data_IF_818669770438
#
_entry.id   IF_818669770438
#
_cell.length_a   1.000
_cell.length_b   1.000
_cell.length_c   1.000
_cell.angle_alpha   90.00
_cell.angle_beta   90.00
_cell.angle_gamma   90.00
#
_symmetry.space_group_name_H-M   'P 1'
#
loop_
_entity.id
_entity.type
_entity.pdbx_description
1 polymer ?
#
# COMPACT_ATOMS: atom_id res chain seq x y z
N UNK A 1 19.23 66.81 -47.57
CA UNK A 1 20.25 65.25 -47.75
C UNK A 1 19.96 64.21 -46.12
N UNK A 2 19.49 64.46 -45.33
CA UNK A 2 19.31 63.89 -44.22
C UNK A 2 18.39 63.03 -43.39
N UNK A 3 16.98 63.45 -44.19
CA UNK A 3 15.81 62.99 -44.00
C UNK A 3 15.36 61.47 -44.28
N UNK A 4 16.60 60.95 -45.96
CA UNK A 4 15.95 59.30 -46.16
C UNK A 4 16.89 58.35 -45.18
N UNK A 5 17.90 58.96 -44.79
CA UNK A 5 18.61 58.30 -43.50
C UNK A 5 17.80 58.18 -42.55
N UNK A 6 16.99 59.02 -42.05
CA UNK A 6 16.34 58.45 -40.53
C UNK A 6 15.46 57.52 -41.18
N UNK A 7 14.70 57.48 -42.38
CA UNK A 7 13.73 56.71 -42.70
C UNK A 7 14.04 55.11 -43.08
N UNK A 8 15.35 54.86 -43.13
CA UNK A 8 16.00 53.86 -43.58
C UNK A 8 16.46 53.25 -42.22
N UNK A 9 16.75 53.55 -40.89
CA UNK A 9 17.66 53.14 -40.38
C UNK A 9 15.76 53.11 -38.87
N UNK A 10 14.79 53.80 -39.17
CA UNK A 10 13.43 53.21 -38.60
C UNK A 10 13.09 51.88 -38.93
N UNK A 11 13.26 51.83 -40.83
CA UNK A 11 12.39 50.24 -41.05
C UNK A 11 13.28 49.38 -40.74
N UNK A 12 14.96 49.33 -40.26
CA UNK A 12 15.79 48.23 -39.89
C UNK A 12 15.44 47.58 -38.66
N UNK A 13 15.27 48.44 -37.37
CA UNK A 13 15.10 48.34 -36.32
C UNK A 13 13.73 47.87 -36.54
N UNK A 14 12.58 48.05 -37.05
CA UNK A 14 11.54 47.42 -36.97
C UNK A 14 11.57 45.41 -37.63
N UNK A 15 11.76 45.60 -38.49
CA UNK A 15 12.43 44.41 -38.96
C UNK A 15 13.23 43.53 -38.15
N UNK A 16 14.11 44.04 -37.41
CA UNK A 16 14.76 43.24 -36.44
C UNK A 16 14.11 42.90 -34.91
N UNK A 17 12.59 43.83 -35.01
CA UNK A 17 11.95 43.33 -33.20
C UNK A 17 10.52 42.59 -34.23
N UNK A 18 10.59 42.77 -35.18
CA UNK A 18 9.69 41.37 -36.19
C UNK A 18 10.58 39.97 -35.77
N UNK A 19 11.45 39.83 -36.27
CA UNK A 19 12.11 38.36 -35.90
C UNK A 19 12.71 38.06 -34.88
N UNK A 20 12.53 38.91 -33.72
CA UNK A 20 12.83 38.66 -32.41
C UNK A 20 11.40 37.86 -31.96
N UNK A 21 10.61 39.02 -31.64
CA UNK A 21 9.09 38.31 -31.79
C UNK A 21 8.51 37.26 -32.50
N UNK A 22 9.09 36.95 -33.50
CA UNK A 22 8.66 35.34 -34.15
C UNK A 22 9.44 34.08 -33.55
N UNK A 23 10.54 34.67 -33.09
CA UNK A 23 11.69 33.35 -32.56
C UNK A 23 11.51 33.71 -31.06
N UNK A 24 10.91 34.52 -30.63
CA UNK A 24 9.97 34.34 -28.98
C UNK A 24 8.50 33.53 -29.34
N UNK A 25 7.89 34.02 -30.12
CA UNK A 25 6.79 32.92 -30.28
C UNK A 25 6.82 31.92 -30.76
N UNK A 26 7.72 31.14 -31.79
CA UNK A 26 8.09 29.90 -31.86
C UNK A 26 8.90 29.33 -30.27
N UNK A 27 9.85 29.76 -29.79
CA UNK A 27 10.43 29.28 -28.12
C UNK A 27 9.09 29.09 -27.87
N UNK A 28 8.24 30.05 -27.64
CA UNK A 28 6.82 29.53 -26.13
C UNK A 28 5.89 28.79 -26.80
N UNK A 29 6.03 28.66 -28.14
CA UNK A 29 5.27 27.65 -28.45
C UNK A 29 5.60 25.95 -28.48
N UNK A 30 6.71 25.41 -28.45
CA UNK A 30 8.15 24.49 -28.71
C UNK A 30 8.20 24.10 -27.11
N UNK A 31 8.34 25.47 -26.13
CA UNK A 31 7.87 25.42 -24.70
C UNK A 31 6.79 24.80 -24.16
N UNK A 32 5.54 25.43 -24.81
CA UNK A 32 4.11 24.64 -24.16
C UNK A 32 3.55 23.32 -24.82
N UNK A 33 4.61 23.06 -26.42
CA UNK A 33 4.35 21.53 -26.43
C UNK A 33 4.94 20.50 -25.51
N UNK A 34 6.19 21.28 -25.30
CA UNK A 34 7.12 20.33 -24.77
C UNK A 34 6.14 20.34 -23.25
N UNK A 35 5.65 21.10 -22.17
CA UNK A 35 4.81 21.10 -21.15
C UNK A 35 3.58 19.92 -21.34
N UNK A 36 3.04 20.24 -22.05
CA UNK A 36 1.71 19.64 -22.66
C UNK A 36 2.39 17.83 -23.16
N UNK A 37 3.18 17.61 -23.64
CA UNK A 37 3.60 16.32 -24.05
C UNK A 37 3.93 15.46 -22.50
N UNK A 38 4.77 16.42 -21.56
CA UNK A 38 5.21 16.30 -20.14
C UNK A 38 4.15 15.63 -19.59
N UNK A 39 2.94 16.19 -19.29
CA UNK A 39 1.53 16.03 -18.66
C UNK A 39 0.66 15.09 -19.03
N UNK A 40 0.89 14.58 -20.27
CA UNK A 40 0.16 13.81 -20.95
C UNK A 40 0.75 12.71 -20.71
N UNK A 41 1.83 12.67 -20.35
CA UNK A 41 3.10 11.44 -19.49
C UNK A 41 2.52 10.69 -18.50
N UNK A 42 2.72 12.11 -18.04
CA UNK A 42 2.24 11.70 -16.36
C UNK A 42 0.81 11.14 -16.15
N UNK A 43 -0.39 11.69 -16.97
CA UNK A 43 -1.34 11.45 -17.13
C UNK A 43 -1.76 9.88 -17.67
N UNK A 44 -1.07 9.70 -18.09
CA UNK A 44 -1.23 8.47 -18.98
C UNK A 44 -0.38 7.20 -17.45
N UNK A 45 0.91 7.78 -17.07
CA UNK A 45 1.70 6.85 -16.06
C UNK A 45 0.29 7.05 -14.62
N UNK A 46 -0.59 8.06 -14.46
CA UNK A 46 -1.04 8.12 -13.55
C UNK A 46 -2.70 6.90 -13.80
N UNK A 47 -3.14 6.54 -14.56
CA UNK A 47 -4.22 6.13 -15.26
C UNK A 47 -3.73 4.70 -15.15
N UNK A 48 -2.49 4.02 -15.77
CA UNK A 48 -1.91 2.64 -15.42
C UNK A 48 -1.73 2.49 -14.01
N UNK A 49 -2.01 2.84 -12.99
CA UNK A 49 -1.50 2.55 -11.81
C UNK A 49 -2.82 2.28 -11.08
N UNK A 50 -3.58 3.33 -11.41
CA UNK A 50 -5.48 3.29 -10.84
C UNK A 50 -5.67 2.59 -11.37
N UNK A 51 -5.52 1.95 -12.68
CA UNK A 51 -6.12 0.67 -13.38
C UNK A 51 -5.41 -0.78 -12.64
N UNK A 52 -4.14 -0.74 -12.33
CA UNK A 52 -3.52 -1.15 -11.98
C UNK A 52 -3.77 -2.17 -10.57
N UNK A 53 -4.51 -0.98 -9.82
CA UNK A 53 -4.90 -1.09 -8.59
C UNK A 53 -6.89 -1.54 -8.83
N UNK A 54 -7.20 -1.19 -9.44
CA UNK A 54 -8.57 -1.46 -9.46
C UNK A 54 -8.40 -2.83 -10.47
N UNK A 55 -7.65 -3.75 -11.22
CA UNK A 55 -7.78 -5.02 -11.69
C UNK A 55 -7.11 -5.86 -10.32
N UNK A 56 -6.11 -5.74 -9.78
CA UNK A 56 -5.86 -6.12 -8.26
C UNK A 56 -7.12 -6.33 -7.14
N UNK A 57 -8.32 -5.30 -7.33
CA UNK A 57 -9.28 -5.17 -6.35
C UNK A 57 -10.39 -6.05 -6.56
N UNK A 58 -10.79 -5.98 -8.37
CA UNK A 58 -11.33 -6.98 -9.10
C UNK A 58 -11.06 -8.26 -8.81
N UNK A 59 -10.01 -8.63 -9.10
CA UNK A 59 -8.91 -10.12 -9.29
C UNK A 59 -9.37 -10.44 -7.54
N UNK A 60 -9.22 -9.97 -5.97
CA UNK A 60 -9.32 -10.67 -5.50
C UNK A 60 -10.89 -10.30 -4.95
N UNK A 61 -11.94 -9.66 -5.65
CA UNK A 61 -13.39 -9.98 -5.22
C UNK A 61 -13.49 -11.07 -5.81
N UNK A 62 -13.22 -11.43 -7.19
CA UNK A 62 -13.41 -12.44 -7.92
C UNK A 62 -12.79 -13.94 -7.10
N UNK A 63 -11.95 -13.84 -6.42
CA UNK A 63 -11.14 -15.11 -6.07
C UNK A 63 -12.54 -15.09 -4.71
N UNK A 64 -12.94 -14.05 -3.77
CA UNK A 64 -13.70 -14.24 -2.98
C UNK A 64 -15.15 -14.91 -3.36
N UNK A 65 -15.63 -14.53 -4.61
CA UNK A 65 -17.03 -14.75 -5.10
C UNK A 65 -16.89 -15.97 -5.11
N UNK A 66 -15.96 -16.90 -6.33
CA UNK A 66 -15.42 -18.14 -6.57
C UNK A 66 -15.40 -19.27 -5.66
N UNK A 67 -14.37 -18.35 -4.46
CA UNK A 67 -14.12 -18.98 -2.96
C UNK A 67 -15.56 -19.41 -2.34
N UNK A 68 -16.26 -18.37 -2.30
CA UNK A 68 -17.90 -18.56 -1.53
C UNK A 68 -18.90 -19.80 -2.60
N UNK A 69 -18.81 -19.23 -4.25
CA UNK A 69 -19.36 -20.33 -4.44
C UNK A 69 -18.91 -21.81 -4.55
N UNK A 70 -17.60 -22.19 -4.77
CA UNK A 70 -16.97 -23.57 -4.33
C UNK A 70 -17.21 -24.04 -3.14
N UNK A 71 -18.29 -23.42 -2.46
CA UNK A 71 -19.32 -24.15 -1.06
C UNK A 71 -17.49 -23.95 0.22
N UNK A 72 -16.32 -22.74 -0.13
CA UNK A 72 -15.55 -22.99 0.82
C UNK A 72 -16.92 -22.23 2.51
N UNK A 73 -16.05 -24.05 2.89
CA UNK A 73 -17.17 -24.17 4.26
C UNK A 73 -16.93 -22.95 5.49
N UNK A 74 -15.92 -21.98 5.13
CA UNK A 74 -15.41 -21.34 6.55
C UNK A 74 -15.42 -19.73 5.68
N UNK A 75 -15.79 -19.02 6.24
CA UNK A 75 -16.15 -17.14 5.94
C UNK A 75 -14.53 -16.62 6.06
N UNK A 76 -13.37 -17.82 6.59
CA UNK A 76 -12.39 -17.06 7.42
C UNK A 76 -11.43 -16.97 6.55
N UNK A 77 -11.44 -17.70 5.07
CA UNK A 77 -10.24 -17.83 4.40
C UNK A 77 -10.83 -16.59 3.68
N UNK A 78 -11.44 -16.22 3.24
CA UNK A 78 -12.25 -15.00 2.27
C UNK A 78 -12.26 -13.67 3.43
N UNK A 79 -12.63 -13.43 4.81
CA UNK A 79 -12.29 -12.39 5.56
C UNK A 79 -10.94 -12.28 5.88
N UNK A 80 -9.67 -13.37 6.11
CA UNK A 80 -8.69 -12.77 6.50
C UNK A 80 -7.78 -12.91 5.73
N UNK A 81 -8.08 -14.02 4.10
CA UNK A 81 -6.97 -13.41 3.40
C UNK A 81 -7.45 -12.78 2.13
N UNK A 82 -8.55 -12.68 1.81
CA UNK A 82 -8.84 -11.78 0.29
C UNK A 82 -9.22 -10.35 1.12
N UNK A 83 -10.10 -10.51 1.84
CA UNK A 83 -11.02 -8.95 1.76
C UNK A 83 -9.97 -7.48 2.44
N UNK A 84 -8.54 -8.30 3.09
CA UNK A 84 -7.36 -6.89 3.32
C UNK A 84 -6.82 -6.58 2.27
N UNK A 85 -6.25 -7.41 1.56
CA UNK A 85 -5.51 -6.94 0.57
C UNK A 85 -6.12 -6.37 -0.97
N UNK A 86 -7.70 -6.81 -0.94
CA UNK A 86 -8.63 -5.91 -1.85
C UNK A 86 -9.03 -4.60 -1.41
N UNK A 87 -9.55 -4.72 0.47
CA UNK A 87 -9.75 -3.15 0.80
C UNK A 87 -8.62 -2.15 0.66
N UNK A 88 -7.93 -2.73 0.51
CA UNK A 88 -6.01 -1.94 0.64
C UNK A 88 -6.09 -1.34 -0.60
N UNK A 89 -6.03 -2.27 -1.70
CA UNK A 89 -6.04 -1.83 -3.29
C UNK A 89 -7.46 -0.69 -3.21
N UNK A 90 -8.17 -1.14 -2.89
CA UNK A 90 -9.34 0.36 -3.25
C UNK A 90 -8.84 0.99 -2.14
N UNK A 91 -8.36 1.33 -1.35
CA UNK A 91 -7.52 2.68 -0.47
C UNK A 91 -6.15 3.38 -1.96
N UNK A 92 -5.80 2.08 -2.22
CA UNK A 92 -4.62 2.52 -3.09
C UNK A 92 -5.12 3.26 -4.16
N UNK A 93 -6.24 2.90 -4.66
CA UNK A 93 -7.09 3.79 -5.98
C UNK A 93 -7.25 5.31 -5.99
N UNK A 94 -7.76 5.34 -4.38
CA UNK A 94 -8.11 6.74 -3.89
C UNK A 94 -6.39 7.50 -3.99
N UNK A 95 -5.71 6.76 -3.52
CA UNK A 95 -4.25 7.39 -2.81
C UNK A 95 -3.69 7.72 -4.12
N UNK A 96 -3.48 7.20 -5.32
CA UNK A 96 -3.08 6.69 -6.74
C UNK A 96 -4.19 8.32 -7.55
N UNK A 97 -5.37 8.39 -7.50
CA UNK A 97 -6.28 9.38 -7.69
C UNK A 97 -6.14 11.04 -7.78
N UNK A 98 -5.35 10.68 -6.25
CA UNK A 98 -5.30 11.82 -5.55
C UNK A 98 -3.63 12.52 -5.60
N UNK A 99 -2.92 12.09 -6.31
CA UNK A 99 -1.73 11.83 -5.97
C UNK A 99 -0.97 11.72 -4.70
N UNK A 100 -1.33 11.04 -3.83
CA UNK A 100 -0.74 10.69 -2.54
C UNK A 100 0.03 9.72 -2.28
N UNK A 101 0.41 9.07 -3.26
CA UNK A 101 1.43 8.19 -2.73
C UNK A 101 2.82 8.08 -2.78
N UNK A 102 3.01 9.01 -2.19
CA UNK A 102 4.49 9.69 -1.80
C UNK A 102 4.55 10.11 -0.75
N UNK A 103 3.17 9.75 0.18
CA UNK A 103 3.63 9.69 1.21
C UNK A 103 4.13 8.45 2.34
N UNK A 104 4.36 8.63 3.11
CA UNK A 104 5.13 7.43 4.22
C UNK A 104 3.86 6.39 4.07
N UNK A 105 2.65 6.41 4.72
CA UNK A 105 1.38 5.85 4.50
C UNK A 105 1.59 4.96 3.55
N UNK A 106 1.39 5.68 2.30
CA UNK A 106 1.19 4.84 1.51
C UNK A 106 2.42 3.87 0.26
N UNK A 107 3.34 4.57 0.76
CA UNK A 107 4.77 3.45 0.56
C UNK A 107 4.86 2.37 1.52
N UNK A 108 4.32 2.96 2.79
CA UNK A 108 4.56 1.40 3.58
C UNK A 108 3.02 0.52 3.30
N UNK A 109 2.17 1.10 2.76
CA UNK A 109 1.14 -0.12 2.43
C UNK A 109 1.66 -0.42 1.13
N UNK A 110 2.07 0.05 0.30
CA UNK A 110 2.68 -0.67 -1.17
C UNK A 110 3.57 -2.19 -0.62
N UNK A 111 4.49 -1.40 0.25
CA UNK A 111 5.65 -2.82 0.51
C UNK A 111 5.24 -3.83 1.08
N UNK A 112 3.88 -3.97 2.14
CA UNK A 112 3.05 -4.42 2.58
C UNK A 112 2.48 -5.01 1.79
N UNK A 113 1.70 -4.70 0.86
CA UNK A 113 0.65 -5.63 -0.13
C UNK A 113 2.22 -6.30 -1.23
N UNK A 114 3.07 -6.03 -1.38
CA UNK A 114 4.58 -6.55 -1.77
C UNK A 114 4.58 -7.86 -0.91
N UNK A 115 5.50 -7.87 0.16
CA UNK A 115 5.11 -8.47 1.01
C UNK A 115 4.27 -9.58 1.11
N UNK A 116 2.63 -9.49 0.95
CA UNK A 116 1.62 -10.06 0.99
C UNK A 116 1.53 -10.91 -0.15
N UNK A 117 1.99 -10.16 -1.80
CA UNK A 117 1.83 -10.91 -2.57
C UNK A 117 3.09 -12.11 -2.78
N UNK A 118 3.98 -11.77 -2.20
CA UNK A 118 5.29 -12.58 -2.55
C UNK A 118 5.54 -13.72 -1.62
N UNK A 119 4.83 -13.57 -0.28
CA UNK A 119 4.62 -14.48 0.70
C UNK A 119 3.28 -15.41 -0.05
N UNK A 120 2.55 -15.23 -0.20
CA UNK A 120 0.81 -15.51 -0.85
C UNK A 120 1.16 -16.54 -2.26
N UNK A 121 1.97 -16.07 -2.94
CA UNK A 121 2.49 -17.14 -3.92
C UNK A 121 3.46 -17.99 -3.48
N UNK A 122 4.58 -17.52 -2.37
CA UNK A 122 5.33 -18.59 -1.82
C UNK A 122 4.42 -20.15 -1.26
N UNK A 123 2.86 -19.33 -0.46
CA UNK A 123 1.82 -20.25 -0.04
C UNK A 123 1.31 -21.08 -1.17
N UNK A 124 1.07 -20.29 -2.26
CA UNK A 124 0.22 -21.41 -3.43
C UNK A 124 1.18 -22.30 -4.11
N UNK A 125 2.55 -21.42 -4.07
CA UNK A 125 3.35 -22.77 -4.70
C UNK A 125 3.67 -24.22 -3.66
N UNK A 126 3.97 -23.55 -2.08
CA UNK A 126 3.80 -25.09 -1.35
C UNK A 126 2.45 -25.46 -1.18
N UNK A 127 1.50 -25.10 -1.07
CA UNK A 127 0.14 -25.62 -1.18
C UNK A 127 -0.19 -26.39 -2.51
N UNK A 128 0.60 -26.32 -3.11
CA UNK A 128 -0.05 -27.08 -4.83
C UNK A 128 -1.09 -26.05 -5.66
N UNK A 129 -1.35 -24.75 -5.18
CA UNK A 129 -2.39 -24.38 -5.43
C UNK A 129 -1.91 -23.00 -6.85
N UNK A 130 -0.75 -23.22 -7.41
CA UNK A 130 0.39 -22.55 -8.70
C UNK A 130 -0.84 -23.24 -9.67
N UNK A 131 -1.08 -24.31 -9.63
CA UNK A 131 -2.14 -24.71 -10.94
C UNK A 131 -3.31 -24.31 -11.46
N UNK A 132 -3.63 -23.19 -10.55
CA UNK A 132 -4.94 -22.41 -10.54
C UNK A 132 -4.80 -20.75 -10.54
N UNK A 133 -5.21 -20.55 -11.95
CA UNK A 133 -4.65 -19.09 -11.96
C UNK A 133 -5.51 -17.98 -11.74
N UNK A 134 -6.75 -18.63 -10.71
CA UNK A 134 -7.66 -17.78 -10.33
C UNK A 134 -7.33 -17.21 -8.94
N UNK A 135 -6.25 -18.29 -8.26
CA UNK A 135 -5.80 -17.68 -7.14
C UNK A 135 -3.91 -16.99 -7.21
N UNK A 136 -3.62 -17.45 -8.30
CA UNK A 136 -2.48 -16.76 -8.61
C UNK A 136 -2.48 -15.30 -9.20
N UNK A 137 -3.65 -14.87 -9.80
CA UNK A 137 -3.50 -13.74 -10.62
C UNK A 137 -3.67 -12.68 -9.43
N UNK A 138 -4.69 -12.49 -8.54
CA UNK A 138 -4.55 -11.63 -7.46
C UNK A 138 -3.54 -11.31 -6.82
N UNK A 139 -2.50 -12.14 -6.45
CA UNK A 139 -1.16 -11.81 -5.54
C UNK A 139 -0.16 -11.50 -6.56
N UNK A 140 0.16 -11.87 -8.10
CA UNK A 140 0.64 -11.81 -8.88
C UNK A 140 0.65 -10.25 -9.68
N UNK A 141 -0.54 -10.10 -9.58
CA UNK A 141 -0.97 -8.17 -9.80
C UNK A 141 -0.94 -7.66 -8.34
N UNK A 142 -0.91 -8.00 -7.33
CA UNK A 142 -0.54 -7.21 -5.87
C UNK A 142 1.17 -7.00 -6.33
N UNK A 143 2.12 -7.85 -6.68
CA UNK A 143 3.15 -7.81 -6.64
C UNK A 143 3.88 -6.56 -7.96
N UNK A 144 3.23 -7.02 -9.12
CA UNK A 144 3.45 -5.98 -9.81
C UNK A 144 2.90 -4.58 -9.81
N UNK A 145 1.86 -4.41 -8.95
CA UNK A 145 1.24 -3.13 -8.56
C UNK A 145 1.57 -2.55 -7.71
N UNK A 146 2.49 -3.18 -6.46
CA UNK A 146 2.88 -2.62 -5.59
C UNK A 146 4.10 -1.97 -5.50
N UNK A 147 4.97 -2.57 -6.45
CA UNK A 147 6.31 -2.30 -6.99
C UNK A 147 6.34 -1.07 -8.18
N UNK A 148 5.37 -0.97 -8.65
CA UNK A 148 4.87 0.15 -9.34
C UNK A 148 4.82 1.41 -8.62
N UNK A 149 3.38 1.35 -7.68
CA UNK A 149 2.96 1.95 -6.74
C UNK A 149 4.16 2.57 -6.09
N UNK A 150 4.99 1.89 -5.54
CA UNK A 150 6.15 2.20 -4.42
C UNK A 150 6.95 3.38 -5.46
N UNK A 151 7.53 2.91 -6.74
CA UNK A 151 8.56 3.27 -7.26
C UNK A 151 7.74 4.71 -7.93
N UNK A 152 6.51 4.83 -7.84
CA UNK A 152 6.18 6.32 -8.24
C UNK A 152 5.89 6.88 -6.82
N UNK A 153 6.22 6.50 -5.77
CA UNK A 153 5.91 7.06 -4.39
C UNK A 153 7.13 7.70 -3.93
N UNK A 154 8.02 7.07 -4.09
CA UNK A 154 9.41 7.74 -4.26
C UNK A 154 9.81 8.09 -5.53
N UNK A 155 9.92 8.06 -6.66
CA UNK A 155 10.14 8.59 -7.73
C UNK A 155 9.73 10.30 -8.12
N UNK A 156 8.33 10.01 -7.75
CA UNK A 156 7.01 11.26 -8.19
C UNK A 156 6.84 10.87 -9.50
N UNK A 157 5.95 10.98 -10.02
CA UNK A 157 5.21 11.11 -11.16
C UNK A 157 6.00 11.00 -12.30
N UNK A 158 6.84 12.16 -12.26
CA UNK A 158 7.78 12.50 -13.51
C UNK A 158 9.02 11.83 -13.59
N UNK A 159 9.44 11.25 -12.71
CA UNK A 159 10.93 10.47 -12.00
C UNK A 159 11.94 11.66 -12.23
N UNK A 160 11.96 12.57 -12.32
CA UNK A 160 13.10 13.44 -11.78
C UNK A 160 13.46 13.76 -10.25
N UNK A 161 12.72 13.32 -9.67
CA UNK A 161 13.51 12.94 -7.73
C UNK A 161 14.86 12.07 -8.02
N UNK A 162 16.01 12.84 -8.88
CA UNK A 162 17.18 12.00 -9.07
C UNK A 162 17.93 12.22 -7.77
N UNK A 163 18.19 12.60 -6.93
CA UNK A 163 18.13 12.75 -4.92
C UNK A 163 17.78 11.43 -4.45
N UNK A 164 16.72 10.72 -4.93
CA UNK A 164 16.42 9.93 -4.29
C UNK A 164 16.50 8.58 -4.64
N UNK A 165 17.15 7.17 -4.58
CA UNK A 165 17.00 6.20 -4.11
C UNK A 165 16.19 5.01 -3.81
N UNK A 166 15.43 4.78 -4.61
CA UNK A 166 14.49 3.61 -3.89
C UNK A 166 14.93 2.41 -2.90
N UNK A 167 16.18 2.62 -2.61
CA UNK A 167 17.16 1.51 -1.60
C UNK A 167 17.29 2.73 -0.83
N UNK A 168 17.43 3.71 -0.83
CA UNK A 168 17.89 4.88 -0.30
C UNK A 168 16.40 5.35 1.05
N UNK A 169 15.15 5.55 0.26
CA UNK A 169 13.81 5.33 0.75
C UNK A 169 13.03 4.07 1.50
N UNK A 170 14.17 2.66 1.23
CA UNK A 170 13.27 1.69 1.37
C UNK A 170 14.13 1.62 3.22
N UNK A 171 15.87 1.58 3.00
CA UNK A 171 16.46 1.79 4.37
C UNK A 171 15.82 2.68 5.07
N UNK A 172 15.59 4.14 4.54
CA UNK A 172 14.88 5.64 5.61
C UNK A 172 13.93 4.73 6.23
N UNK A 173 12.98 4.17 5.35
CA UNK A 173 11.50 3.43 5.71
C UNK A 173 11.56 2.83 6.70
N UNK A 174 12.34 1.87 6.69
CA UNK A 174 12.84 0.80 7.26
C UNK A 174 13.70 1.20 9.14
N UNK A 175 14.20 2.02 8.54
CA UNK A 175 14.80 2.82 10.38
C UNK A 175 13.65 3.53 10.70
N UNK A 176 12.94 3.95 10.16
CA UNK A 176 11.86 4.99 10.94
C UNK A 176 10.96 4.19 10.90
N UNK A 177 10.84 2.75 10.87
CA UNK A 177 9.69 1.68 11.38
C UNK A 177 10.40 1.37 12.41
N UNK A 178 11.61 1.08 12.72
CA UNK A 178 12.29 0.76 13.85
C UNK A 178 12.51 1.99 15.23
N UNK A 179 12.75 2.39 14.91
CA UNK A 179 12.79 3.77 15.53
C UNK A 179 11.40 3.80 16.61
N UNK A 180 10.56 4.33 15.38
CA UNK A 180 9.07 4.59 15.83
C UNK A 180 8.03 3.34 16.79
N UNK A 181 9.02 2.05 16.68
CA UNK A 181 8.75 0.85 17.43
C UNK A 181 9.24 0.97 19.21
N UNK A 182 9.97 1.94 19.27
CA UNK A 182 10.92 2.07 20.14
C UNK A 182 10.12 3.58 20.96
N UNK A 183 9.78 4.22 20.07
CA UNK A 183 10.05 5.62 20.76
C UNK A 183 8.44 5.89 21.02
N UNK A 184 7.89 6.55 22.44
CA UNK A 184 6.81 6.76 23.25
C UNK A 184 5.79 7.53 22.64
N UNK A 185 4.37 7.05 22.90
CA UNK A 185 3.42 7.05 21.95
C UNK A 185 3.01 8.63 22.48
N UNK A 186 2.26 9.25 21.34
CA UNK A 186 1.86 10.67 21.94
C UNK A 186 0.95 10.95 22.38
N UNK A 187 0.05 10.03 22.12
CA UNK A 187 -1.39 9.77 22.87
C UNK A 187 -2.13 8.89 23.16
N UNK A 188 -3.01 8.47 23.96
CA UNK A 188 -3.58 7.29 24.45
C UNK A 188 -3.84 6.33 23.18
N UNK A 189 -4.42 7.04 22.04
CA UNK A 189 -5.09 6.24 20.58
C UNK A 189 -3.50 5.15 19.83
N UNK A 190 -2.48 6.06 20.58
CA UNK A 190 -1.87 5.75 19.78
C UNK A 190 -0.97 4.82 20.31
N UNK A 191 -0.60 4.63 21.48
CA UNK A 191 -0.51 3.74 22.53
C UNK A 191 -0.99 2.81 22.73
N UNK A 192 -2.30 2.41 22.49
CA UNK A 192 -3.63 1.39 22.31
C UNK A 192 -3.06 0.68 20.60
N UNK A 193 -3.09 1.54 19.71
CA UNK A 193 -1.98 0.70 18.49
C UNK A 193 -1.15 -0.06 18.49
N UNK A 194 -0.09 0.89 19.12
CA UNK A 194 1.17 0.62 19.59
C UNK A 194 1.44 -0.80 20.15
N UNK A 195 0.16 -1.14 21.29
CA UNK A 195 0.61 -2.14 21.44
C UNK A 195 -0.13 -3.43 20.84
N UNK A 196 -1.11 -2.83 20.39
CA UNK A 196 -1.49 -4.00 19.35
C UNK A 196 -1.01 -4.35 18.55
N UNK A 197 0.30 -3.37 17.94
CA UNK A 197 1.22 -3.88 16.92
C UNK A 197 1.98 -4.74 17.39
N UNK A 198 3.06 -4.30 18.68
CA UNK A 198 3.78 -5.49 19.49
C UNK A 198 2.97 -6.56 19.56
N UNK A 199 1.51 -7.09 20.22
CA UNK A 199 0.91 -8.03 20.34
C UNK A 199 0.54 -8.81 19.03
N UNK A 200 0.80 -8.67 17.61
CA UNK A 200 0.69 -8.71 16.11
C UNK A 200 2.18 -9.32 15.93
N UNK A 201 3.07 -8.29 16.02
CA UNK A 201 4.42 -8.18 15.90
C UNK A 201 5.18 -9.59 16.20
N UNK A 202 4.57 -9.83 17.92
CA UNK A 202 5.33 -10.96 18.43
C UNK A 202 4.45 -12.30 17.90
N UNK A 203 3.05 -11.77 17.68
CA UNK A 203 2.95 -13.20 17.09
C UNK A 203 3.29 -14.23 16.13
N UNK A 204 3.27 -12.72 15.22
CA UNK A 204 4.26 -13.15 13.97
C UNK A 204 5.52 -13.66 13.82
N UNK A 205 6.93 -13.34 14.89
CA UNK A 205 8.03 -13.91 15.52
C UNK A 205 7.25 -15.44 15.78
N UNK A 206 6.51 -15.40 16.29
CA UNK A 206 6.48 -17.04 17.00
C UNK A 206 5.89 -17.81 16.36
N UNK A 207 5.39 -17.51 14.89
CA UNK A 207 4.98 -18.25 13.89
C UNK A 207 6.23 -17.85 12.66
N UNK A 208 6.98 -17.56 12.54
CA UNK A 208 8.68 -17.04 12.06
C UNK A 208 9.72 -18.56 12.80
N UNK A 209 9.37 -18.73 13.96
CA UNK A 209 9.95 -19.50 15.07
C UNK A 209 9.52 -20.90 14.22
N UNK A 210 8.41 -21.14 14.39
CA UNK A 210 7.37 -22.46 13.90
C UNK A 210 7.87 -22.93 12.27
N UNK A 211 7.92 -21.98 11.42
CA UNK A 211 8.64 -21.82 10.25
C UNK A 211 10.02 -22.31 10.57
N UNK A 212 10.72 -21.84 10.82
CA UNK A 212 12.32 -22.55 11.12
C UNK A 212 12.54 -23.79 11.66
N UNK A 213 11.94 -24.01 13.03
CA UNK A 213 11.62 -25.12 13.74
C UNK A 213 11.63 -26.76 12.70
N UNK A 214 10.19 -25.95 11.71
CA UNK A 214 9.48 -26.97 10.40
C UNK A 214 10.80 -27.22 9.79
N UNK A 215 11.43 -26.14 9.25
CA UNK A 215 12.64 -26.52 8.03
C UNK A 215 13.43 -26.98 8.53
N UNK A 216 13.99 -26.85 10.38
CA UNK A 216 15.54 -27.48 10.08
C UNK A 216 14.94 -28.95 11.18
N UNK A 217 13.36 -29.11 11.35
CA UNK A 217 12.97 -30.47 11.48
C UNK A 217 13.06 -31.63 9.96
N UNK A 218 14.30 -32.52 10.05
CA UNK A 218 14.58 -33.78 9.00
C UNK A 218 12.83 -34.41 8.38
N UNK A 219 12.34 -33.91 9.15
CA UNK A 219 10.80 -34.77 9.12
C UNK A 219 10.03 -34.47 7.86
N UNK A 220 9.48 -35.38 6.74
CA UNK A 220 9.08 -35.23 5.55
C UNK A 220 8.09 -34.04 5.73
N UNK A 221 8.33 -33.02 4.75
CA UNK A 221 7.23 -32.08 5.39
C UNK A 221 5.90 -32.09 4.28
N UNK A 222 4.98 -32.30 5.10
CA UNK A 222 3.56 -32.24 4.53
C UNK A 222 3.32 -30.56 3.70
N UNK A 223 3.29 -30.59 2.66
CA UNK A 223 3.39 -29.09 1.92
C UNK A 223 2.34 -28.56 2.38
N UNK A 224 1.19 -29.17 3.00
CA UNK A 224 0.16 -28.56 3.03
C UNK A 224 0.25 -27.74 4.50
N UNK A 225 0.85 -28.33 5.71
CA UNK A 225 0.63 -27.88 7.11
C UNK A 225 2.16 -26.58 6.69
N UNK A 226 2.91 -26.60 6.40
CA UNK A 226 4.09 -25.74 5.97
C UNK A 226 3.26 -24.37 5.44
N UNK A 227 2.56 -24.70 3.85
CA UNK A 227 1.91 -23.51 3.59
C UNK A 227 1.13 -22.68 3.92
N UNK A 228 0.32 -23.50 4.93
CA UNK A 228 -1.20 -23.08 6.35
C UNK A 228 0.05 -21.82 7.42
N UNK A 229 1.58 -22.71 7.76
CA UNK A 229 2.09 -21.70 8.86
C UNK A 229 2.53 -20.27 8.21
N UNK A 230 3.17 -20.60 7.13
CA UNK A 230 3.59 -19.65 6.32
C UNK A 230 2.22 -18.74 5.89
N UNK A 231 0.95 -18.61 5.16
CA UNK A 231 -0.36 -18.39 5.39
C UNK A 231 -0.49 -17.13 6.46
N UNK A 232 -0.43 -18.29 7.70
CA UNK A 232 -0.71 -17.50 9.25
C UNK A 232 -0.09 -16.50 9.25
N UNK A 233 1.92 -16.40 9.12
CA UNK A 233 2.28 -15.49 9.01
C UNK A 233 2.54 -14.73 7.80
N UNK A 234 2.12 -14.73 6.53
CA UNK A 234 1.71 -13.95 5.79
C UNK A 234 0.69 -12.81 6.03
N UNK A 235 -0.38 -13.16 6.88
CA UNK A 235 -1.65 -12.44 7.30
C UNK A 235 -0.69 -11.79 8.85
N UNK A 236 -0.44 -11.69 9.70
CA UNK A 236 0.26 -11.53 10.78
C UNK A 236 0.98 -10.18 10.39
N UNK A 237 1.67 -10.20 9.43
CA UNK A 237 2.82 -9.25 8.69
C UNK A 237 2.33 -8.65 8.43
N UNK A 238 1.11 -8.95 7.29
CA UNK A 238 0.53 -7.23 6.68
C UNK A 238 -0.45 -6.90 8.03
N UNK A 239 -1.07 -7.61 8.71
CA UNK A 239 -2.32 -7.16 9.60
C UNK A 239 -0.66 -5.99 10.68
N UNK A 240 0.37 -6.64 11.26
CA UNK A 240 1.56 -5.71 11.89
C UNK A 240 1.62 -4.52 11.00
N UNK A 241 1.88 -5.01 9.73
CA UNK A 241 2.19 -3.41 8.81
C UNK A 241 0.82 -2.04 8.80
N UNK A 242 -0.92 -2.73 8.67
CA UNK A 242 -1.59 -1.85 8.71
C UNK A 242 -1.81 -1.24 9.92
N UNK A 243 -1.37 -1.91 11.37
CA UNK A 243 -1.69 -1.88 13.42
C UNK A 243 -0.49 -0.42 13.14
N UNK A 244 0.95 -0.65 12.52
CA UNK A 244 1.32 0.33 12.48
C UNK A 244 1.33 1.59 12.15
N UNK A 245 0.91 1.28 10.81
CA UNK A 245 0.61 2.54 9.68
C UNK A 245 -0.87 3.62 10.44
N UNK A 246 -1.33 2.81 11.18
CA UNK A 246 -2.67 3.39 12.48
C UNK A 246 -1.94 4.44 13.43
N UNK A 247 -0.95 3.44 14.02
CA UNK A 247 0.27 4.03 15.27
C UNK A 247 0.78 5.30 14.67
N UNK A 248 1.38 5.03 13.57
CA UNK A 248 1.53 6.52 12.93
C UNK A 248 1.02 7.77 12.51
N UNK A 249 -0.29 7.53 12.33
CA UNK A 249 -1.59 8.19 11.66
C UNK A 249 -2.15 8.75 13.04
N UNK A 250 -1.88 7.99 14.06
CA UNK A 250 -2.73 8.79 15.42
C UNK A 250 -1.60 9.74 16.05
N UNK A 251 -0.01 8.98 15.88
CA UNK A 251 0.53 10.22 16.21
C UNK A 251 0.73 11.70 15.59
N UNK A 252 0.10 11.74 14.48
CA UNK A 252 0.34 12.89 13.44
C UNK A 252 -1.30 13.32 14.15
N UNK A 253 -2.01 12.85 14.32
CA UNK A 253 -3.69 13.13 14.56
C UNK A 253 -4.43 13.27 13.72
N UNK A 254 -4.26 12.38 12.50
CA UNK A 254 -4.35 11.82 11.33
C UNK A 254 -5.99 11.31 10.84
N UNK A 255 -6.27 10.41 12.19
CA UNK A 255 -7.34 9.38 11.81
C UNK A 255 -8.14 9.39 11.44
N UNK A 256 -8.55 11.15 11.17
CA UNK A 256 -10.07 11.17 10.52
C UNK A 256 -10.09 10.85 8.98
N UNK A 257 -8.95 10.88 8.53
CA UNK A 257 -8.82 10.53 6.97
C UNK A 257 -9.82 9.32 6.67
N UNK A 258 -10.61 9.51 5.64
CA UNK A 258 -11.28 8.16 4.77
C UNK A 258 -10.51 6.58 4.95
N UNK A 259 -9.02 6.62 4.62
CA UNK A 259 -7.89 5.87 4.55
C UNK A 259 -7.76 5.29 6.07
N UNK A 260 -7.61 5.93 7.19
CA UNK A 260 -7.53 5.33 8.47
C UNK A 260 -8.85 4.82 9.01
N UNK A 261 -9.63 5.08 8.76
CA UNK A 261 -10.96 4.75 8.89
C UNK A 261 -11.32 3.67 8.45
N UNK A 262 -10.69 3.07 6.98
CA UNK A 262 -11.52 1.89 6.68
C UNK A 262 -9.97 1.21 7.05
N UNK A 263 -9.03 1.45 6.97
CA UNK A 263 -8.26 0.57 7.84
C UNK A 263 -8.16 0.19 9.32
N UNK A 264 -9.11 0.75 10.13
CA UNK A 264 -9.44 0.77 11.21
C UNK A 264 -10.74 -0.74 11.49
N UNK A 265 -11.29 -0.17 10.82
CA UNK A 265 -12.53 -1.67 10.32
C UNK A 265 -11.91 -2.89 9.64
N UNK A 266 -10.80 -3.11 8.78
CA UNK A 266 -9.70 -4.08 8.56
C UNK A 266 -8.73 -4.95 9.41
N UNK A 267 -8.17 -3.66 10.59
CA UNK A 267 -7.46 -4.55 11.18
C UNK A 267 -8.65 -5.08 12.41
N UNK A 268 -9.92 -4.34 12.64
CA UNK A 268 -11.24 -4.78 13.43
C UNK A 268 -11.08 -6.19 13.13
N UNK A 269 -11.42 -6.52 11.76
CA UNK A 269 -12.18 -8.03 11.19
C UNK A 269 -10.70 -8.91 10.62
N UNK A 270 -9.77 -8.05 11.01
CA UNK A 270 -8.57 -9.29 10.88
C UNK A 270 -8.33 -9.67 12.44
N UNK A 271 -8.52 -9.27 13.35
CA UNK A 271 -8.38 -9.54 14.74
C UNK A 271 -9.53 -10.66 15.09
N UNK A 272 -10.84 -9.92 14.67
CA UNK A 272 -11.69 -10.97 14.72
C UNK A 272 -11.75 -12.13 14.25
N UNK A 273 -11.34 -12.11 12.87
CA UNK A 273 -11.11 -13.79 12.50
C UNK A 273 -9.87 -14.12 12.71
N UNK A 274 -8.77 -13.14 13.87
CA UNK A 274 -7.90 -13.84 14.30
C UNK A 274 -8.28 -15.23 15.48
N UNK A 275 -9.03 -14.09 16.36
CA UNK A 275 -9.84 -14.05 17.90
C UNK A 275 -10.64 -15.82 17.58
N UNK A 276 -11.65 -16.24 16.57
CA UNK A 276 -12.54 -16.81 16.21
C UNK A 276 -11.82 -18.53 15.77
N UNK A 277 -10.71 -17.98 14.95
CA UNK A 277 -10.01 -19.27 14.33
C UNK A 277 -8.68 -19.55 14.43
N UNK A 278 -8.06 -18.52 14.79
CA UNK A 278 -6.35 -18.44 14.51
C UNK A 278 -5.95 -19.52 16.12
N UNK A 279 -6.67 -18.66 17.09
CA UNK A 279 -6.41 -19.34 18.51
C UNK A 279 -7.38 -20.35 18.92
N UNK A 280 -6.59 -21.54 19.22
CA UNK A 280 -7.09 -22.92 19.59
C UNK A 280 -7.58 -22.70 20.72
N UNK A 281 -9.12 -22.50 20.56
CA UNK A 281 -9.90 -21.89 21.99
C UNK A 281 -10.54 -20.71 22.13
N UNK A 282 -10.33 -19.65 20.82
CA UNK A 282 -10.97 -18.90 20.80
C UNK A 282 -10.54 -18.13 21.61
N UNK A 283 -11.95 -17.00 22.27
CA UNK A 283 -11.73 -15.90 23.51
C UNK A 283 -11.65 -16.47 24.65
N UNK A 284 -11.47 -17.83 24.58
CA UNK A 284 -11.30 -18.20 26.36
C UNK A 284 -9.37 -18.58 26.39
N UNK A 285 -8.65 -18.40 25.27
CA UNK A 285 -7.35 -18.39 25.50
C UNK A 285 -7.05 -16.87 25.42
N UNK A 286 -5.64 -16.35 26.31
CA UNK A 286 -5.19 -15.37 26.45
C UNK A 286 -5.08 -14.21 24.77
N UNK A 287 -4.00 -14.93 23.99
CA UNK A 287 -3.66 -14.47 22.91
C UNK A 287 -5.48 -14.39 22.41
N UNK A 288 -6.50 -14.80 22.13
CA UNK A 288 -7.69 -14.78 21.34
C UNK A 288 -8.54 -13.88 22.19
N UNK A 289 -8.26 -13.69 23.69
CA UNK A 289 -8.72 -12.43 24.03
C UNK A 289 -8.28 -11.22 24.39
N UNK A 290 -7.10 -11.05 24.04
CA UNK A 290 -6.52 -10.16 23.24
C UNK A 290 -6.61 -9.86 21.57
N UNK A 291 -6.73 -10.42 21.09
CA UNK A 291 -7.47 -10.51 19.98
C UNK A 291 -9.33 -9.67 19.68
N UNK A 292 -9.73 -10.10 20.60
CA UNK A 292 -10.92 -9.79 20.45
C UNK A 292 -10.85 -8.16 21.15
N UNK A 293 -10.09 -7.88 22.37
CA UNK A 293 -9.86 -6.80 23.00
C UNK A 293 -9.02 -5.78 22.03
N UNK A 294 -8.57 -5.78 21.07
CA UNK A 294 -8.07 -5.20 19.93
C UNK A 294 -9.18 -4.66 18.86
N UNK A 295 -9.34 -6.00 18.21
CA UNK A 295 -10.94 -5.73 16.95
C UNK A 295 -11.44 -4.80 18.00
N UNK A 296 -12.14 -5.17 19.19
CA UNK A 296 -13.26 -3.86 19.30
C UNK A 296 -12.08 -2.50 19.36
N UNK A 297 -11.04 -2.30 20.21
CA UNK A 297 -10.60 -0.94 19.80
C UNK A 297 -10.39 -0.38 18.57
N UNK A 298 -10.03 -1.87 17.47
CA UNK A 298 -10.35 -0.98 15.90
C UNK A 298 -11.48 -0.64 15.95
N UNK A 299 -12.13 -1.45 16.30
CA UNK A 299 -13.71 -0.83 15.59
C UNK A 299 -14.24 0.14 16.38
N UNK A 300 -14.07 1.29 17.54
CA UNK A 300 -14.61 1.83 18.24
C UNK A 300 -13.69 2.72 17.25
N UNK A 301 -12.38 2.94 17.14
CA UNK A 301 -11.71 3.86 16.78
C UNK A 301 -12.26 4.36 15.36
N UNK A 302 -12.39 3.40 14.73
CA UNK A 302 -13.20 3.44 13.33
C UNK A 302 -14.64 3.98 13.14
N UNK A 303 -15.54 3.84 14.48
CA UNK A 303 -16.53 4.69 14.56
C UNK A 303 -15.87 6.34 14.91
N UNK A 304 -15.39 6.23 15.81
CA UNK A 304 -15.19 7.51 16.72
C UNK A 304 -14.41 8.17 15.11
N UNK A 305 -13.76 8.03 14.71
CA UNK A 305 -12.67 8.69 13.42
C UNK A 305 -13.67 9.10 12.00
N UNK A 306 -14.79 8.22 11.96
CA UNK A 306 -16.24 8.67 11.47
C UNK A 306 -17.07 9.53 11.91
N UNK A 307 -17.35 10.11 12.79
CA UNK A 307 -18.13 10.77 13.36
C UNK A 307 -17.45 12.03 13.43
N UNK A 308 -16.23 11.95 13.62
CA UNK A 308 -15.46 13.20 13.78
C UNK A 308 -14.89 13.98 12.18
N UNK A 309 -15.55 13.56 11.42
CA UNK A 309 -15.75 13.91 9.95
C UNK A 309 -16.50 15.44 9.89
N UNK A 310 -15.92 16.50 10.03
CA UNK A 310 -16.27 18.07 10.32
C UNK A 310 -15.02 18.83 9.42
#
# INVERSE_FOLDING_TARGET
MTENAKETWGRRDRDVDAVRLSMLSSALENADDGSRAIDMKIRGRKNRVVRGYEAMFASYVAQGLLSARAGASSIVPIAGYIVPPAAISYVMISAARHDRLDSDTYKRLNLALLEYGLIGLLVLALGGGIKRPVRVLPLALTVVNSVKGYAYGVLGWNKDRLDVTLLGDLTKGAKTTVMGFVSKPKNFKAGGYMAATITVASLKLLKLKEIVEVLLSNSPLSGGDFATIVARFNRLAFLTMMSYTLRDAADRDRLGGTTFVQMNYLCALSMAVHCFYYSSGGIATPVGALSAIFGVFFAFNGISSSMNKR
#
